data_IF_233853935879
#
_entry.id   IF_233853935879
#
_cell.length_a   1.000
_cell.length_b   1.000
_cell.length_c   1.000
_cell.angle_alpha   90.00
_cell.angle_beta   90.00
_cell.angle_gamma   90.00
#
_symmetry.space_group_name_H-M   'P 1'
#
loop_
_entity.id
_entity.type
_entity.pdbx_description
1 polymer ?
#
# COMPACT_ATOMS: atom_id res chain seq x y z
N UNK A 1 6.96 -0.22 22.22
CA UNK A 1 7.93 0.40 21.45
C UNK A 1 7.42 -0.57 19.76
N UNK A 2 6.93 -0.10 18.80
CA UNK A 2 6.68 -0.84 18.01
C UNK A 2 7.37 -1.02 16.74
N UNK A 3 7.88 -1.48 16.25
CA UNK A 3 8.49 -1.97 15.51
C UNK A 3 7.71 -2.31 14.20
N UNK A 4 7.48 -1.56 13.12
CA UNK A 4 6.68 -2.10 11.93
C UNK A 4 7.82 -2.35 10.80
N UNK A 5 7.18 -4.18 11.00
CA UNK A 5 7.61 -4.58 9.87
C UNK A 5 6.87 -4.65 8.73
N UNK A 6 7.10 -3.91 7.74
CA UNK A 6 6.65 -4.23 6.60
C UNK A 6 6.75 -5.47 5.61
N UNK A 7 5.45 -6.14 6.00
CA UNK A 7 5.56 -7.89 5.38
C UNK A 7 5.18 -7.39 3.90
N UNK A 8 5.70 -7.37 2.61
CA UNK A 8 5.34 -7.72 1.12
C UNK A 8 4.92 -9.10 1.44
N UNK A 9 3.34 -8.92 1.52
CA UNK A 9 2.52 -10.50 0.95
C UNK A 9 1.66 -10.05 -0.51
N UNK A 10 2.74 -10.51 -0.94
CA UNK A 10 2.25 -11.00 -2.23
C UNK A 10 3.09 -11.47 -3.60
N UNK A 11 1.78 -13.07 -3.65
CA UNK A 11 2.03 -13.40 -4.52
C UNK A 11 3.81 -13.12 -5.49
N UNK A 12 4.92 -14.21 -4.87
CA UNK A 12 5.99 -14.28 -5.95
C UNK A 12 7.28 -13.24 -5.66
N UNK A 13 6.89 -12.23 -5.59
CA UNK A 13 7.91 -11.55 -5.07
C UNK A 13 8.13 -11.15 -3.93
N UNK A 14 9.49 -12.19 -3.38
CA UNK A 14 10.36 -12.07 -3.05
C UNK A 14 9.98 -11.86 -1.30
N UNK A 15 9.58 -13.25 -1.12
CA UNK A 15 9.52 -12.83 0.56
C UNK A 15 10.23 -12.74 1.50
N UNK A 16 11.56 -12.82 0.96
CA UNK A 16 12.70 -12.85 1.48
C UNK A 16 13.36 -10.99 1.86
N UNK A 17 12.63 -10.47 1.18
CA UNK A 17 12.85 -9.18 1.36
C UNK A 17 11.85 -8.25 2.27
N UNK A 18 12.42 -7.45 3.75
CA UNK A 18 11.46 -6.73 4.31
C UNK A 18 12.65 -5.51 4.99
N UNK A 19 11.64 -3.92 4.87
CA UNK A 19 12.26 -3.32 5.29
C UNK A 19 11.58 -2.99 6.54
N UNK A 20 11.79 -2.27 7.59
CA UNK A 20 12.14 -1.94 8.77
C UNK A 20 12.98 -0.75 9.34
N UNK A 21 12.42 0.02 9.82
CA UNK A 21 12.58 1.45 10.80
C UNK A 21 12.05 1.30 11.69
N UNK A 22 12.31 2.63 12.51
CA UNK A 22 11.99 3.90 13.98
C UNK A 22 10.69 4.80 12.99
N UNK A 23 9.82 5.05 13.59
CA UNK A 23 8.44 5.97 13.51
C UNK A 23 8.98 7.14 13.64
N UNK A 24 8.83 8.29 13.22
CA UNK A 24 8.79 9.30 13.56
C UNK A 24 8.79 9.75 14.80
N UNK A 25 9.65 10.55 16.16
CA UNK A 25 9.19 10.30 17.18
C UNK A 25 9.65 9.14 18.54
N UNK A 26 9.90 8.34 17.70
CA UNK A 26 10.52 6.96 18.46
C UNK A 26 11.84 7.21 19.12
N UNK A 27 12.17 7.20 20.00
CA UNK A 27 13.67 7.14 20.87
C UNK A 27 14.02 5.55 20.91
N UNK A 28 15.13 5.52 19.85
CA UNK A 28 15.20 3.88 20.22
C UNK A 28 16.88 4.07 20.34
N UNK A 29 17.69 3.07 21.05
CA UNK A 29 19.13 2.91 21.60
C UNK A 29 19.73 3.01 20.26
N UNK A 30 21.01 4.23 20.29
CA UNK A 30 21.79 3.94 19.48
C UNK A 30 22.75 2.59 18.94
N UNK A 31 22.03 2.06 17.72
CA UNK A 31 22.85 0.67 17.42
C UNK A 31 21.71 -0.17 17.22
N UNK A 32 20.34 -0.35 17.88
CA UNK A 32 19.67 -1.35 18.36
C UNK A 32 19.43 -1.70 16.82
N UNK A 33 18.41 -0.59 16.00
CA UNK A 33 18.62 -1.24 14.56
C UNK A 33 19.09 -1.48 13.49
N UNK A 34 20.44 -1.48 13.72
CA UNK A 34 21.81 -1.88 13.05
C UNK A 34 21.91 -3.44 13.62
N UNK A 35 22.21 -3.86 15.14
CA UNK A 35 22.27 -4.88 15.69
C UNK A 35 21.01 -5.83 15.19
N UNK A 36 19.60 -5.17 15.24
CA UNK A 36 18.45 -6.11 14.44
C UNK A 36 19.05 -6.36 13.04
N UNK A 37 19.66 -5.53 12.37
CA UNK A 37 19.93 -5.93 10.53
C UNK A 37 20.76 -6.76 10.86
N UNK A 38 21.98 -7.31 11.90
CA UNK A 38 22.99 -8.23 11.64
C UNK A 38 22.40 -9.44 12.06
N UNK A 39 21.29 -9.58 13.15
CA UNK A 39 20.88 -10.57 13.44
C UNK A 39 20.33 -11.35 12.56
N UNK A 40 19.19 -10.50 12.02
CA UNK A 40 18.53 -10.55 10.72
C UNK A 40 18.80 -11.42 9.57
N UNK A 41 20.34 -10.55 9.31
CA UNK A 41 21.38 -10.89 7.98
C UNK A 41 21.93 -12.67 8.61
N UNK A 42 21.97 -12.74 9.66
CA UNK A 42 22.71 -14.06 10.11
C UNK A 42 21.80 -15.10 10.19
N UNK A 43 20.82 -14.66 10.15
CA UNK A 43 19.62 -15.86 10.09
C UNK A 43 19.05 -16.05 8.79
N UNK A 44 20.03 -14.96 7.87
CA UNK A 44 19.34 -15.45 6.11
C UNK A 44 18.28 -14.70 5.49
N UNK A 45 17.67 -13.80 6.57
CA UNK A 45 16.03 -13.03 6.35
C UNK A 45 17.15 -11.64 5.67
N UNK A 46 16.82 -11.85 4.64
CA UNK A 46 17.65 -10.21 3.88
C UNK A 46 16.29 -9.10 4.02
N UNK A 47 17.12 -8.14 4.98
CA UNK A 47 15.90 -6.68 4.94
C UNK A 47 17.23 -5.31 5.22
N UNK A 48 16.37 -4.42 5.01
CA UNK A 48 16.94 -3.00 4.84
C UNK A 48 16.27 -2.37 5.83
N UNK A 49 17.65 -1.62 6.25
CA UNK A 49 16.70 -0.72 7.36
C UNK A 49 16.64 1.11 6.43
N UNK A 50 15.25 1.18 6.75
CA UNK A 50 14.49 2.61 6.18
C UNK A 50 15.33 3.65 7.28
N UNK A 51 15.64 5.23 5.86
CA UNK A 51 15.93 5.79 7.08
C UNK A 51 14.42 6.68 7.32
N UNK A 52 13.64 6.38 6.60
CA UNK A 52 12.19 6.97 7.17
C UNK A 52 11.28 5.86 7.08
N UNK A 53 10.86 5.08 7.95
CA UNK A 53 10.01 4.00 7.84
C UNK A 53 8.51 4.33 7.41
N UNK A 54 8.35 5.66 7.93
CA UNK A 54 7.13 6.47 7.98
C UNK A 54 6.55 6.67 6.12
N UNK A 55 7.53 7.30 5.46
CA UNK A 55 7.28 7.43 4.22
C UNK A 55 7.42 6.29 3.28
N UNK A 56 8.04 5.23 3.25
CA UNK A 56 8.22 4.05 2.77
C UNK A 56 6.93 3.13 3.03
N UNK A 57 6.42 3.00 4.26
CA UNK A 57 4.91 2.19 4.94
C UNK A 57 3.75 3.32 4.04
N UNK A 58 3.66 4.64 3.80
CA UNK A 58 2.83 4.73 3.03
C UNK A 58 2.75 5.13 2.08
N UNK A 59 4.24 5.15 0.91
CA UNK A 59 4.80 4.68 -0.31
C UNK A 59 3.83 3.42 -0.80
N UNK A 60 3.98 2.55 -0.01
CA UNK A 60 3.51 1.11 0.09
C UNK A 60 1.89 0.89 0.06
N UNK A 61 1.37 1.93 0.79
CA UNK A 61 -0.07 1.65 1.56
C UNK A 61 -0.69 2.11 0.23
N UNK A 62 -0.49 3.44 0.20
CA UNK A 62 -0.96 3.98 -1.39
C UNK A 62 -0.87 3.29 -2.45
N UNK A 63 0.10 2.47 -2.42
CA UNK A 63 -0.34 1.74 -4.32
C UNK A 63 -0.48 0.28 -3.82
N UNK A 64 -0.98 -0.69 -2.27
CA UNK A 64 -1.46 -1.71 -2.34
C UNK A 64 -3.01 -0.78 -1.94
N UNK A 65 -3.24 -0.11 -1.55
CA UNK A 65 -4.79 0.42 -1.43
C UNK A 65 -5.41 0.51 -3.17
N UNK A 66 -4.70 1.42 -4.03
CA UNK A 66 -5.43 1.41 -4.94
C UNK A 66 -5.47 0.22 -5.74
N UNK A 67 -4.62 -0.49 -5.82
CA UNK A 67 -4.47 -1.57 -6.27
C UNK A 67 -5.20 -2.94 -6.16
N UNK A 68 -5.67 -2.86 -4.77
CA UNK A 68 -6.66 -4.24 -4.12
C UNK A 68 -7.92 -3.40 -4.00
N UNK A 69 -8.09 -2.09 -3.57
CA UNK A 69 -9.77 -1.36 -4.01
C UNK A 69 -10.30 -1.77 -5.86
N UNK A 70 -9.25 -1.04 -6.31
CA UNK A 70 -9.58 -1.68 -8.00
C UNK A 70 -10.12 -2.95 -8.17
N UNK A 71 -9.46 -3.84 -7.73
CA UNK A 71 -9.17 -5.38 -8.30
C UNK A 71 -10.66 -5.13 -7.77
N UNK A 72 -10.77 -5.39 -6.43
CA UNK A 72 -12.25 -5.71 -5.91
C UNK A 72 -13.45 -4.89 -5.99
N UNK A 73 -13.32 -3.85 -6.27
CA UNK A 73 -14.70 -2.67 -7.03
C UNK A 73 -15.27 -3.22 -8.48
N UNK A 74 -14.22 -3.96 -9.28
CA UNK A 74 -14.74 -4.30 -10.43
C UNK A 74 -14.33 -5.91 -10.78
N UNK A 75 -14.34 -6.69 -9.09
CA UNK A 75 -13.99 -8.12 -9.24
C UNK A 75 -13.07 -8.77 -10.34
N UNK A 76 -12.15 -7.94 -10.79
CA UNK A 76 -11.26 -8.19 -11.84
C UNK A 76 -9.83 -8.52 -11.41
N UNK A 77 -8.99 -9.72 -11.93
CA UNK A 77 -7.39 -9.64 -12.26
C UNK A 77 -6.90 -8.27 -12.74
N UNK A 78 -4.90 -8.48 -12.25
CA UNK A 78 -4.54 -6.96 -12.65
C UNK A 78 -4.34 -6.73 -13.84
N UNK A 79 -4.27 -8.02 -14.85
CA UNK A 79 -4.58 -7.71 -15.98
C UNK A 79 -5.83 -6.97 -16.79
N UNK A 80 -6.12 -6.82 -16.10
CA UNK A 80 -7.39 -5.31 -16.95
C UNK A 80 -7.31 -4.46 -16.39
N UNK A 81 -6.72 -4.06 -14.93
CA UNK A 81 -6.35 -2.47 -14.67
C UNK A 81 -5.22 -2.12 -15.27
N UNK A 82 -4.20 -3.21 -15.99
CA UNK A 82 -3.35 -2.55 -16.97
C UNK A 82 -3.47 -2.12 -18.57
N UNK A 83 -4.95 -2.79 -18.71
CA UNK A 83 -5.34 -2.10 -19.86
C UNK A 83 -5.91 -0.65 -19.74
N UNK A 84 -5.58 0.01 -21.04
CA UNK A 84 -6.07 1.35 -21.42
C UNK A 84 -7.56 1.06 -20.81
N UNK A 85 -8.30 2.61 -20.30
CA UNK A 85 -10.10 2.41 -20.05
C UNK A 85 -10.84 2.92 -18.52
N UNK A 86 -12.11 2.25 -18.77
CA UNK A 86 -12.47 3.28 -16.95
C UNK A 86 -11.83 2.44 -15.92
N UNK A 87 -11.46 1.15 -15.81
CA UNK A 87 -10.40 0.41 -14.35
C UNK A 87 -9.43 0.76 -14.23
N UNK A 88 -8.56 1.14 -15.51
CA UNK A 88 -7.32 2.01 -14.92
C UNK A 88 -7.32 3.43 -14.31
N UNK A 89 -8.00 3.89 -15.35
CA UNK A 89 -8.40 5.51 -15.01
C UNK A 89 -9.19 5.33 -13.56
N UNK A 90 -9.61 4.62 -13.08
CA UNK A 90 -10.12 3.96 -11.71
C UNK A 90 -9.33 4.04 -10.91
N UNK A 91 -8.05 3.41 -11.13
CA UNK A 91 -6.51 2.95 -10.21
C UNK A 91 -5.98 4.40 -10.38
N UNK A 92 -5.63 5.28 -11.42
CA UNK A 92 -4.64 6.39 -12.09
C UNK A 92 -5.64 7.56 -10.93
N UNK A 93 -7.01 7.43 -10.51
CA UNK A 93 -7.55 8.58 -9.68
C UNK A 93 -7.30 7.77 -8.33
N UNK A 94 -7.28 6.85 -7.74
CA UNK A 94 -7.45 6.40 -6.42
C UNK A 94 -5.54 6.40 -6.17
N UNK A 95 -4.80 6.59 -6.93
CA UNK A 95 -3.14 6.49 -7.21
C UNK A 95 -3.47 8.09 -6.93
N UNK A 96 -3.45 8.83 -7.70
CA UNK A 96 -3.59 10.26 -7.45
C UNK A 96 -4.19 11.21 -6.43
N UNK A 97 -5.31 10.84 -5.83
CA UNK A 97 -5.98 10.84 -4.15
C UNK A 97 -5.03 10.73 -3.05
N UNK A 98 -4.53 9.43 -3.37
CA UNK A 98 -3.44 8.66 -2.07
C UNK A 98 -2.39 9.40 -2.25
N UNK A 99 -1.95 9.59 -3.48
CA UNK A 99 -0.44 11.10 -3.69
C UNK A 99 -0.93 12.46 -2.98
N UNK A 100 -2.23 12.72 -2.94
CA UNK A 100 -2.36 13.89 -2.59
C UNK A 100 -2.10 14.12 -0.88
N UNK A 101 -3.06 12.94 -0.10
CA UNK A 101 -2.62 12.85 0.72
C UNK A 101 -1.55 12.73 1.50
N UNK A 102 -0.42 11.81 0.66
CA UNK A 102 0.97 11.93 1.18
C UNK A 102 1.69 12.92 0.96
N UNK A 103 1.49 13.90 0.15
CA UNK A 103 2.21 15.34 0.04
C UNK A 103 1.69 15.92 1.20
N UNK A 104 0.33 16.19 1.72
CA UNK A 104 -0.54 16.50 3.13
C UNK A 104 0.07 16.54 4.16
N UNK A 105 0.12 15.08 4.08
CA UNK A 105 0.97 14.52 5.27
C UNK A 105 2.68 14.71 5.51
N UNK A 106 3.56 15.13 4.40
CA UNK A 106 4.72 15.25 4.22
C UNK A 106 5.52 13.92 3.63
N UNK A 107 5.05 13.48 3.11
CA UNK A 107 5.59 12.54 2.38
C UNK A 107 6.43 12.74 1.80
N UNK A 108 7.46 12.97 1.47
CA UNK A 108 8.36 12.73 0.38
C UNK A 108 8.53 11.75 -1.06
N UNK A 109 7.95 11.84 -1.78
CA UNK A 109 8.02 10.78 -2.57
C UNK A 109 9.31 10.77 -3.64
N UNK A 110 9.92 9.84 -3.78
CA UNK A 110 11.50 9.45 -4.72
C UNK A 110 11.22 10.14 -6.28
N UNK A 111 9.55 9.95 -6.78
CA UNK A 111 9.82 10.02 -7.83
C UNK A 111 8.01 10.40 -7.85
N UNK A 112 7.31 10.56 -8.87
CA UNK A 112 6.04 11.10 -8.98
C UNK A 112 5.10 9.37 -8.98
N UNK A 113 4.18 9.62 -7.29
CA UNK A 113 3.21 8.15 -7.05
C UNK A 113 2.82 7.67 -8.54
N UNK A 114 2.07 8.38 -8.84
CA UNK A 114 1.19 7.52 -10.12
C UNK A 114 2.20 7.22 -10.97
N UNK A 115 2.77 7.67 -11.58
CA UNK A 115 3.84 7.08 -12.49
C UNK A 115 4.96 5.84 -11.77
N UNK A 116 4.96 5.82 -10.33
CA UNK A 116 5.65 4.45 -9.89
C UNK A 116 4.23 3.70 -9.51
N UNK A 117 3.33 3.98 -9.18
CA UNK A 117 1.98 2.60 -9.28
C UNK A 117 1.36 2.33 -10.53
N UNK A 118 2.25 3.11 -11.21
CA UNK A 118 1.57 2.77 -12.74
C UNK A 118 2.68 1.65 -13.27
N UNK A 119 4.46 2.02 -12.77
CA UNK A 119 5.26 1.57 -13.22
C UNK A 119 5.45 -0.35 -12.77
N UNK A 120 4.67 -0.39 -11.63
CA UNK A 120 4.36 -1.70 -10.50
C UNK A 120 3.10 -2.47 -11.25
N UNK A 121 2.35 -1.73 -11.11
CA UNK A 121 0.89 -2.87 -12.11
C UNK A 121 1.42 -3.32 -12.77
N UNK A 122 1.95 -2.47 -13.90
CA UNK A 122 1.74 -2.83 -15.37
C UNK A 122 3.05 -4.11 -15.19
N UNK A 123 3.87 -4.84 -14.30
CA UNK A 123 5.29 -5.92 -13.50
C UNK A 123 4.78 -6.62 -13.52
N UNK A 124 3.17 -6.25 -13.08
CA UNK A 124 3.02 -7.39 -12.01
C UNK A 124 2.07 -8.93 -13.31
N UNK A 125 1.96 -9.89 -12.45
CA UNK A 125 1.35 -10.48 -13.59
C UNK A 125 -0.12 -11.05 -13.83
N UNK A 126 -0.74 -10.63 -15.12
CA UNK A 126 -1.76 -10.18 -15.44
C UNK A 126 -3.02 -11.21 -14.72
N UNK A 127 -2.49 -12.70 -14.43
CA UNK A 127 -4.12 -12.88 -13.96
C UNK A 127 -3.85 -12.88 -12.42
N UNK A 128 -2.89 -12.40 -11.77
CA UNK A 128 -3.12 -11.93 -10.48
C UNK A 128 -3.93 -11.17 -9.42
N UNK A 129 -4.60 -11.22 -8.32
CA UNK A 129 -5.42 -10.73 -7.82
C UNK A 129 -5.11 -10.47 -6.39
N UNK A 130 -5.63 -9.36 -5.67
CA UNK A 130 -5.02 -8.68 -4.17
C UNK A 130 -5.53 -9.89 -3.09
N UNK A 131 -4.99 -10.24 -1.98
CA UNK A 131 -5.52 -11.29 -0.78
C UNK A 131 -7.14 -10.58 -0.49
N UNK A 132 -7.18 -9.24 -0.25
CA UNK A 132 -8.22 -8.77 -0.13
C UNK A 132 -9.76 -9.16 -0.71
N UNK A 133 -9.36 -9.14 -2.08
CA UNK A 133 -10.28 -9.21 -3.45
C UNK A 133 -11.03 -11.34 -2.92
N UNK A 134 -9.90 -11.77 -2.89
CA UNK A 134 -10.26 -13.29 -2.20
C UNK A 134 -10.85 -13.55 -1.28
N UNK A 135 -10.32 -12.82 -0.04
CA UNK A 135 -11.40 -12.90 1.65
C UNK A 135 -12.58 -12.48 1.59
N UNK A 136 -12.72 -11.09 0.65
CA UNK A 136 -13.64 -10.68 -0.02
C UNK A 136 -15.07 -11.67 -0.16
N UNK A 137 -14.45 -12.43 -1.70
CA UNK A 137 -15.05 -13.38 -2.27
C UNK A 137 -15.92 -14.05 -1.60
N UNK A 138 -14.74 -14.74 -0.60
CA UNK A 138 -15.02 -16.28 0.90
C UNK A 138 -15.88 -15.59 1.73
N UNK A 139 -16.46 -13.94 1.88
CA UNK A 139 -16.52 -13.93 3.36
C UNK A 139 -15.88 -13.97 4.37
N UNK A 140 -14.89 -14.04 4.22
CA UNK A 140 -13.95 -13.43 4.96
C UNK A 140 -13.41 -12.57 5.70
N UNK A 141 -12.85 -11.82 6.83
CA UNK A 141 -12.46 -10.62 6.84
C UNK A 141 -11.10 -10.16 6.15
N UNK A 142 -11.58 -8.90 5.71
CA UNK A 142 -10.67 -8.75 4.50
C UNK A 142 -10.10 -7.78 4.97
N UNK A 143 -8.96 -6.71 4.55
CA UNK A 143 -8.10 -5.83 4.91
C UNK A 143 -8.93 -4.23 4.27
N UNK A 144 -10.56 -4.69 3.86
CA UNK A 144 -10.86 -3.26 3.45
C UNK A 144 -10.71 -2.24 4.00
N UNK A 145 -10.98 -2.23 5.67
CA UNK A 145 -11.09 -1.13 6.74
C UNK A 145 -9.73 -0.45 6.22
N UNK A 146 -8.70 -1.14 6.70
CA UNK A 146 -7.30 -0.45 6.39
C UNK A 146 -6.80 0.10 4.69
N UNK A 147 -7.73 -0.42 3.27
CA UNK A 147 -7.19 0.02 2.48
C UNK A 147 -8.15 0.70 1.92
N UNK A 148 -9.25 1.17 2.11
CA UNK A 148 -10.12 1.63 1.38
C UNK A 148 -11.32 2.72 3.26
N UNK A 149 -11.28 2.33 3.49
CA UNK A 149 -12.27 3.16 4.97
C UNK A 149 -11.04 4.07 6.06
N UNK A 150 -9.83 3.15 6.20
CA UNK A 150 -9.29 4.43 6.82
C UNK A 150 -8.20 5.02 5.82
N UNK A 151 -8.00 5.18 4.47
CA UNK A 151 -7.99 6.13 3.55
C UNK A 151 -8.73 7.10 3.84
N UNK A 152 -10.08 6.55 3.39
CA UNK A 152 -11.07 7.89 3.47
C UNK A 152 -10.69 8.50 5.02
N UNK A 153 -10.89 8.22 5.59
CA UNK A 153 -10.75 8.87 7.16
C UNK A 153 -9.38 9.90 7.07
N UNK A 154 -8.31 9.42 7.09
CA UNK A 154 -7.50 9.82 7.20
C UNK A 154 -7.01 11.52 5.97
N UNK A 155 -8.05 11.26 4.79
CA UNK A 155 -8.12 12.14 3.97
C UNK A 155 -9.14 13.48 4.00
N UNK A 156 -9.99 12.52 4.73
CA UNK A 156 -10.99 13.71 5.40
C UNK A 156 -10.30 14.55 6.74
N UNK A 157 -9.90 13.97 7.88
CA UNK A 157 -8.98 14.66 8.59
C UNK A 157 -7.56 15.83 7.92
N UNK A 158 -7.46 15.25 7.13
CA UNK A 158 -6.57 16.40 6.56
C UNK A 158 -7.32 17.58 4.86
N UNK A 159 -8.64 17.36 5.14
CA UNK A 159 -9.20 18.15 4.29
C UNK A 159 -9.03 18.05 2.91
N UNK A 160 -8.60 16.54 1.98
CA UNK A 160 -8.35 16.32 0.79
C UNK A 160 -9.22 15.68 0.49
N UNK A 161 -9.57 15.91 -1.23
CA UNK A 161 -11.09 15.40 -1.56
C UNK A 161 -10.47 14.46 -2.36
N UNK A 162 -11.19 13.12 -2.05
CA UNK A 162 -11.10 12.01 -2.72
C UNK A 162 -12.44 11.21 -2.96
N UNK A 163 -12.99 12.14 -4.30
CA UNK A 163 -14.08 11.64 -4.51
C UNK A 163 -14.12 10.19 -5.40
N UNK A 164 -12.91 9.72 -6.47
CA UNK A 164 -12.64 8.79 -6.58
C UNK A 164 -12.66 7.21 -5.52
N UNK A 165 -11.96 7.36 -4.26
CA UNK A 165 -11.88 6.49 -2.89
C UNK A 165 -13.54 6.21 -2.45
N UNK A 166 -14.15 7.92 -2.15
CA UNK A 166 -15.70 7.73 -1.90
C UNK A 166 -16.98 7.15 -2.94
N UNK A 167 -16.72 6.91 -4.35
CA UNK A 167 -17.49 6.85 -5.16
C UNK A 167 -17.36 5.25 -5.15
N UNK A 168 -15.80 4.80 -5.12
CA UNK A 168 -15.60 3.18 -5.09
C UNK A 168 -16.05 2.58 -3.52
N UNK A 169 -16.19 3.66 -2.35
CA UNK A 169 -16.63 3.11 -1.11
C UNK A 169 -18.56 3.00 -1.08
N UNK A 170 -18.60 3.49 -2.19
CA UNK A 170 -19.92 3.13 -1.89
C UNK A 170 -20.83 1.69 -2.20
N UNK A 171 -19.79 0.57 -2.76
CA UNK A 171 -20.41 -0.58 -3.36
C UNK A 171 -20.00 -1.66 -2.20
N UNK A 172 -19.31 -1.23 -1.11
CA UNK A 172 -18.36 -1.77 0.21
C UNK A 172 -19.37 -1.27 1.21
N UNK A 173 -20.00 -0.27 1.64
CA UNK A 173 -21.07 0.26 2.72
C UNK A 173 -22.11 -0.49 3.10
N UNK A 174 -22.28 -1.84 2.23
CA UNK A 174 -23.33 -2.70 2.75
C UNK A 174 -22.76 -4.34 3.19
N UNK A 175 -21.60 -4.19 3.51
CA UNK A 175 -20.83 -5.27 4.02
C UNK A 175 -20.46 -4.93 5.34
#
# INVERSE_FOLDING_TARGET
MTLTVCRQNSMQMCIRDRVYGAHHGTVVKPGLLEAIRQDLQEAGIKVDLSPDINRDTFIKWSFISAMAVTGAYYDVPMGEVQKPGKIRDTFIGLSTESAALGKKLGVEFPEDPVSYNLKVIDKLAPESTASMQKDLARGHDSEIQGLLFDMIAAAEEQGIDIPTYRMVAEKFKKI
#
